data_IF_437739898454
#
_entry.id   IF_437739898454
#
_cell.length_a   1.000
_cell.length_b   1.000
_cell.length_c   1.000
_cell.angle_alpha   90.00
_cell.angle_beta   90.00
_cell.angle_gamma   90.00
#
_symmetry.space_group_name_H-M   'P 1'
#
loop_
_entity.id
_entity.type
_entity.pdbx_description
1 polymer ?
#
# COMPACT_ATOMS: atom_id res chain seq x y z
N UNK A 1 19.66 10.58 -16.58
CA UNK A 1 19.52 9.52 -17.03
C UNK A 1 18.66 8.37 -16.86
N UNK A 2 17.41 8.73 -17.62
CA UNK A 2 15.97 7.78 -17.84
C UNK A 2 16.47 6.47 -18.18
N UNK A 3 15.56 5.60 -16.98
CA UNK A 3 15.49 4.33 -17.09
C UNK A 3 13.89 4.17 -17.17
N UNK A 4 13.58 2.91 -18.04
CA UNK A 4 12.43 2.25 -18.36
C UNK A 4 12.40 1.45 -17.91
N UNK A 5 11.86 1.30 -16.17
CA UNK A 5 11.90 0.41 -15.09
C UNK A 5 10.51 -0.12 -15.01
N UNK A 6 10.37 -1.20 -15.61
CA UNK A 6 8.63 -1.81 -15.06
C UNK A 6 7.93 -1.67 -16.53
N UNK A 7 8.38 -1.60 -18.14
CA UNK A 7 7.75 -1.48 -19.03
C UNK A 7 6.12 -2.47 -19.26
N UNK A 8 6.06 -3.39 -18.93
CA UNK A 8 4.59 -4.00 -18.03
C UNK A 8 4.03 -3.15 -17.12
N UNK A 9 4.09 -2.34 -16.95
CA UNK A 9 3.58 -1.69 -15.53
C UNK A 9 2.97 -0.62 -15.90
N UNK A 10 3.83 0.14 -17.06
CA UNK A 10 3.42 1.48 -17.53
C UNK A 10 4.15 2.67 -16.47
N UNK A 11 5.17 2.46 -15.75
CA UNK A 11 6.10 3.76 -15.37
C UNK A 11 7.04 3.47 -15.64
N UNK A 12 7.67 5.01 -15.93
CA UNK A 12 8.54 5.23 -16.00
C UNK A 12 9.74 6.04 -14.62
N UNK A 13 11.17 5.28 -14.21
CA UNK A 13 11.58 5.82 -13.21
C UNK A 13 12.68 7.31 -14.51
N UNK A 14 13.19 7.97 -13.25
CA UNK A 14 14.05 9.14 -13.69
C UNK A 14 14.63 9.58 -12.97
N UNK A 15 16.36 10.12 -12.44
CA UNK A 15 16.77 10.50 -11.88
C UNK A 15 16.58 11.63 -12.16
N UNK A 16 16.37 12.55 -11.02
CA UNK A 16 17.09 14.28 -11.37
C UNK A 16 17.65 14.70 -9.93
N UNK A 17 18.65 15.20 -10.19
CA UNK A 17 19.45 15.85 -8.94
C UNK A 17 19.36 15.11 -7.94
N UNK A 18 20.05 14.10 -8.41
CA UNK A 18 20.26 12.67 -6.83
C UNK A 18 18.56 12.10 -6.82
N UNK A 19 17.68 12.40 -7.15
CA UNK A 19 16.02 12.48 -6.69
C UNK A 19 15.93 11.34 -7.69
N UNK A 20 14.99 9.84 -7.40
CA UNK A 20 14.36 9.06 -7.92
C UNK A 20 12.75 9.46 -8.01
N UNK A 21 12.28 9.62 -9.55
CA UNK A 21 10.84 10.35 -9.55
C UNK A 21 10.43 9.10 -10.64
N UNK A 22 9.39 8.59 -10.13
CA UNK A 22 8.42 7.58 -11.06
C UNK A 22 7.11 8.43 -11.64
N UNK A 23 7.11 8.36 -12.65
CA UNK A 23 5.78 8.36 -13.80
C UNK A 23 5.15 8.01 -13.86
N UNK A 24 3.50 7.55 -13.85
CA UNK A 24 3.04 6.58 -14.18
C UNK A 24 1.61 6.92 -14.59
N UNK A 25 1.05 6.34 -15.68
CA UNK A 25 -0.13 6.94 -15.81
C UNK A 25 -0.94 6.45 -15.33
N UNK A 26 -2.34 7.38 -14.85
CA UNK A 26 -3.57 6.51 -14.11
C UNK A 26 -3.99 5.19 -14.78
N UNK A 27 -4.34 4.18 -13.94
CA UNK A 27 -4.48 3.12 -14.74
C UNK A 27 -5.82 2.16 -13.79
N UNK A 28 -6.02 1.37 -13.93
CA UNK A 28 -7.20 0.30 -13.35
C UNK A 28 -6.38 -1.16 -13.38
N UNK A 29 -6.79 -1.79 -11.89
CA UNK A 29 -5.60 -3.20 -12.05
C UNK A 29 -7.11 -4.43 -11.30
N UNK A 30 -7.29 -5.15 -12.10
CA UNK A 30 -8.10 -6.50 -11.71
C UNK A 30 -7.63 -7.48 -11.90
N UNK A 31 -7.38 -8.39 -10.63
CA UNK A 31 -7.10 -9.70 -10.52
C UNK A 31 -7.98 -10.07 -11.37
N UNK A 32 -7.44 -11.54 -12.11
CA UNK A 32 -8.03 -11.92 -12.94
C UNK A 32 -7.67 -13.73 -12.66
N UNK A 33 -6.53 -13.85 -11.62
CA UNK A 33 -6.57 -15.20 -11.13
C UNK A 33 -6.17 -15.10 -9.74
N UNK A 34 -5.58 -16.44 -8.98
CA UNK A 34 -5.16 -16.67 -7.70
C UNK A 34 -3.69 -16.02 -7.11
N UNK A 35 -3.07 -16.04 -8.67
CA UNK A 35 -1.56 -15.06 -8.10
C UNK A 35 -1.43 -13.96 -7.60
N UNK A 36 -0.44 -13.32 -6.88
CA UNK A 36 -0.16 -12.62 -7.29
C UNK A 36 0.35 -11.48 -8.64
N UNK A 37 0.73 -11.83 -9.37
CA UNK A 37 0.93 -11.30 -10.46
C UNK A 37 -0.06 -11.82 -11.46
N UNK A 38 -1.22 -11.94 -11.13
CA UNK A 38 -2.32 -12.17 -12.35
C UNK A 38 -3.63 -11.10 -11.94
N UNK A 39 -2.71 -10.10 -12.33
CA UNK A 39 -3.58 -8.22 -12.45
C UNK A 39 -3.35 -8.73 -14.40
N UNK A 40 -4.36 -7.77 -14.62
CA UNK A 40 -4.91 -7.23 -15.86
C UNK A 40 -4.87 -5.54 -15.75
N UNK A 41 -3.72 -5.02 -16.54
CA UNK A 41 -3.50 -3.60 -15.90
C UNK A 41 -3.97 -2.52 -17.37
N UNK A 42 -5.15 -2.21 -17.50
CA UNK A 42 -5.40 -0.90 -18.12
C UNK A 42 -5.03 0.52 -18.17
N UNK A 43 -4.56 1.03 -18.57
CA UNK A 43 -4.20 2.23 -18.83
C UNK A 43 -5.07 3.09 -19.01
N UNK A 44 -5.75 4.53 -17.99
CA UNK A 44 -6.78 5.59 -18.66
C UNK A 44 -5.88 6.74 -18.53
N UNK A 45 -5.78 7.49 -19.19
CA UNK A 45 -5.54 8.61 -18.65
C UNK A 45 -6.54 9.92 -18.28
N UNK A 46 -7.57 9.28 -18.86
CA UNK A 46 -9.26 10.36 -18.31
C UNK A 46 -9.87 9.98 -17.28
N UNK A 47 -9.11 8.64 -15.96
CA UNK A 47 -9.45 8.86 -14.59
C UNK A 47 -9.37 10.04 -14.02
N UNK A 48 -10.26 9.94 -13.18
CA UNK A 48 -9.81 11.02 -12.49
C UNK A 48 -9.05 10.24 -11.35
N UNK A 49 -8.50 11.45 -10.32
CA UNK A 49 -7.63 10.99 -9.21
C UNK A 49 -8.16 9.99 -8.10
N UNK A 50 -9.56 10.33 -7.59
CA UNK A 50 -10.44 9.16 -6.87
C UNK A 50 -10.44 8.08 -7.92
N UNK A 51 -10.60 7.62 -8.91
CA UNK A 51 -10.59 6.49 -9.80
C UNK A 51 -9.52 5.70 -9.72
N UNK A 52 -8.42 6.28 -9.73
CA UNK A 52 -7.00 6.53 -10.13
C UNK A 52 -5.89 5.40 -8.46
N UNK A 53 -7.11 6.28 -7.59
CA UNK A 53 -6.22 6.34 -6.40
C UNK A 53 -7.91 4.88 -5.79
N UNK A 54 -8.12 4.43 -5.54
CA UNK A 54 -8.83 3.42 -4.98
C UNK A 54 -8.70 2.08 -4.82
N UNK A 55 -7.57 2.13 -5.65
CA UNK A 55 -6.43 0.41 -5.49
C UNK A 55 -6.15 0.66 -4.63
N UNK A 56 -5.15 1.68 -4.02
CA UNK A 56 -4.58 1.73 -2.94
C UNK A 56 -4.55 0.60 -1.78
N UNK A 57 -3.61 1.20 -1.14
CA UNK A 57 -4.15 -0.25 0.36
C UNK A 57 -4.39 0.81 0.90
N UNK A 58 -3.98 2.36 1.81
CA UNK A 58 -4.44 3.27 2.81
C UNK A 58 -4.92 4.36 2.26
N UNK A 59 -5.69 5.25 3.05
CA UNK A 59 -6.39 6.28 2.75
C UNK A 59 -5.02 7.37 2.72
N UNK A 60 -4.23 7.46 4.00
CA UNK A 60 -2.85 8.24 3.84
C UNK A 60 -1.76 7.84 2.35
N UNK A 61 -2.04 6.95 1.98
CA UNK A 61 -1.45 6.66 0.69
C UNK A 61 -2.13 7.87 -0.62
N UNK A 62 -3.18 7.87 -0.37
CA UNK A 62 -4.45 8.29 -1.29
C UNK A 62 -4.29 9.55 -1.68
N UNK A 63 -3.74 10.31 -0.53
CA UNK A 63 -3.21 11.89 -0.83
C UNK A 63 -2.26 12.15 -2.02
N UNK A 64 -2.41 13.07 -2.67
CA UNK A 64 -1.85 13.48 -3.49
C UNK A 64 -1.79 14.75 -3.61
N UNK A 65 -0.98 15.11 -4.47
CA UNK A 65 -1.09 17.07 -4.69
C UNK A 65 -1.08 17.35 -5.93
N UNK A 66 -1.94 18.25 -6.53
CA UNK A 66 -2.01 19.12 -7.98
C UNK A 66 -0.79 19.89 -7.68
N UNK A 67 0.33 20.10 -8.41
CA UNK A 67 1.19 21.37 -8.32
C UNK A 67 0.42 22.65 -9.08
N UNK A 68 -0.65 21.92 -9.94
CA UNK A 68 -1.12 23.61 -10.77
C UNK A 68 -2.03 24.06 -10.26
N UNK A 69 -2.96 23.73 -9.53
CA UNK A 69 -3.72 23.92 -8.30
C UNK A 69 -3.64 24.68 -7.38
N UNK A 70 -1.98 24.23 -6.58
CA UNK A 70 -1.74 24.02 -5.73
C UNK A 70 -2.75 23.62 -4.17
N UNK A 71 -3.09 22.78 -4.56
CA UNK A 71 -3.43 21.98 -3.93
C UNK A 71 -3.36 20.72 -3.57
N UNK A 72 -4.62 20.01 -2.21
CA UNK A 72 -4.52 18.79 -1.97
C UNK A 72 -5.49 18.05 -2.43
N UNK A 73 -5.25 16.94 -2.92
CA UNK A 73 -6.14 15.95 -3.55
C UNK A 73 -6.48 14.74 -2.34
N UNK A 74 -7.45 14.82 -1.75
CA UNK A 74 -7.94 13.48 -0.32
C UNK A 74 -8.96 13.38 -0.66
N UNK A 75 -9.35 12.03 -1.88
CA UNK A 75 -10.64 12.12 -1.60
C UNK A 75 -10.92 11.10 -0.96
N UNK A 76 -10.52 10.20 0.17
CA UNK A 76 -10.41 9.46 1.16
C UNK A 76 -10.29 9.60 2.14
N UNK A 77 -9.75 10.88 2.66
CA UNK A 77 -9.93 11.69 4.15
C UNK A 77 -8.70 11.36 4.72
N UNK A 78 -7.87 10.94 3.76
CA UNK A 78 -6.19 10.43 4.41
C UNK A 78 -5.86 11.54 4.99
N UNK A 79 -6.19 12.62 5.27
CA UNK A 79 -5.21 13.76 5.75
C UNK A 79 -5.99 14.26 7.25
N UNK A 80 -7.04 13.77 7.73
CA UNK A 80 -7.90 13.21 8.43
C UNK A 80 -7.52 12.34 9.59
N UNK A 81 -7.80 11.38 8.63
CA UNK A 81 -6.81 9.98 9.55
C UNK A 81 -5.87 9.69 9.81
N UNK A 82 -4.64 11.14 9.16
CA UNK A 82 -3.04 10.79 9.68
C UNK A 82 -3.34 12.04 10.77
N UNK A 83 -4.26 12.94 10.55
CA UNK A 83 -3.98 13.89 11.78
C UNK A 83 -4.30 13.44 13.19
N UNK A 84 -5.68 12.73 12.90
CA UNK A 84 -6.40 11.31 14.04
C UNK A 84 -5.44 10.34 14.19
N UNK A 85 -4.27 9.98 13.97
CA UNK A 85 -3.43 8.65 13.99
C UNK A 85 -4.01 7.31 13.84
N UNK A 86 -4.52 7.45 12.55
CA UNK A 86 -5.32 6.63 12.39
C UNK A 86 -4.85 6.06 10.87
N UNK A 87 -4.76 4.63 11.25
CA UNK A 87 -4.44 4.00 9.52
C UNK A 87 -5.47 2.77 8.78
N UNK A 88 -5.99 3.37 7.77
CA UNK A 88 -7.47 3.39 7.25
C UNK A 88 -7.36 2.55 5.45
N UNK A 89 -7.78 1.18 5.77
CA UNK A 89 -7.82 0.73 4.15
C UNK A 89 -8.83 1.86 3.87
N UNK A 90 -8.96 1.59 2.10
CA UNK A 90 -9.56 2.53 1.13
C UNK A 90 -11.17 1.92 1.10
N UNK A 91 -10.98 0.72 0.29
CA UNK A 91 -11.72 -0.36 0.06
C UNK A 91 -11.68 -1.59 -0.03
N UNK A 92 -12.91 -2.55 0.85
CA UNK A 92 -12.81 -3.86 1.49
C UNK A 92 -11.88 -4.76 0.18
N UNK A 93 -12.83 -4.38 -0.84
CA UNK A 93 -12.47 -5.79 -2.05
C UNK A 93 -11.14 -5.31 -2.50
N UNK A 94 -10.38 -3.93 -2.73
CA UNK A 94 -9.47 -3.81 -3.51
C UNK A 94 -8.08 -4.05 -2.38
N UNK A 95 -8.53 -4.21 -1.34
CA UNK A 95 -7.63 -4.67 0.11
C UNK A 95 -7.58 -6.02 0.51
N UNK A 96 -8.08 -7.08 0.11
CA UNK A 96 -7.84 -8.33 0.16
C UNK A 96 -7.47 -8.81 -1.08
N UNK A 97 -7.80 -8.18 -2.32
CA UNK A 97 -6.65 -8.68 -3.49
C UNK A 97 -5.19 -8.82 -3.33
N UNK A 98 -4.70 -8.46 -2.47
CA UNK A 98 -3.31 -8.09 -2.53
C UNK A 98 -2.48 -8.92 -0.85
N UNK A 99 -2.68 -10.15 -0.48
CA UNK A 99 -2.51 -9.92 0.85
C UNK A 99 -1.31 -9.73 1.98
N UNK A 100 -0.15 -9.07 0.88
CA UNK A 100 0.96 -8.05 1.26
C UNK A 100 0.64 -6.89 2.34
N UNK A 101 -0.22 -6.90 2.08
CA UNK A 101 -1.04 -5.42 2.71
C UNK A 101 -1.72 -5.38 4.58
N UNK A 102 -1.37 -6.83 4.51
CA UNK A 102 -1.02 -7.49 6.12
C UNK A 102 0.09 -6.71 6.52
N UNK A 103 1.17 -7.24 5.75
CA UNK A 103 2.65 -6.41 6.42
C UNK A 103 2.63 -5.38 6.44
N UNK A 104 2.41 -4.48 5.47
CA UNK A 104 2.04 -3.09 4.86
C UNK A 104 1.40 -2.52 5.72
N UNK A 105 0.33 -3.15 6.17
CA UNK A 105 -0.34 -2.46 7.42
C UNK A 105 0.61 -2.34 8.89
N UNK A 106 1.41 -3.38 9.29
CA UNK A 106 2.52 -3.54 10.15
C UNK A 106 3.17 -2.55 9.72
N UNK A 107 4.12 -2.30 8.18
CA UNK A 107 5.40 -1.52 8.71
C UNK A 107 4.71 0.01 8.15
N UNK A 108 3.30 0.77 7.86
CA UNK A 108 2.91 1.96 7.94
C UNK A 108 2.44 1.92 9.49
N UNK A 109 1.73 1.51 10.25
CA UNK A 109 1.36 1.81 11.22
C UNK A 109 2.67 1.75 12.38
N UNK A 110 3.49 1.38 12.54
CA UNK A 110 4.95 1.11 13.05
C UNK A 110 5.48 2.88 12.57
N UNK A 111 5.77 2.73 11.12
CA UNK A 111 6.71 3.93 10.68
C UNK A 111 6.51 5.48 10.99
N UNK A 112 4.64 5.68 10.76
CA UNK A 112 4.13 6.75 11.03
C UNK A 112 3.51 6.70 12.58
N UNK A 113 3.80 5.64 13.57
CA UNK A 113 2.91 6.21 15.06
C UNK A 113 1.43 5.86 15.15
N UNK A 114 1.14 5.12 13.94
CA UNK A 114 -0.70 4.95 13.83
C UNK A 114 -1.28 3.81 14.39
N UNK A 115 -2.69 3.89 14.77
CA UNK A 115 -3.42 3.14 15.18
C UNK A 115 -4.02 2.49 14.03
N UNK A 116 -4.03 0.72 14.08
CA UNK A 116 -5.01 0.37 12.92
C UNK A 116 -6.43 0.55 13.02
N UNK A 117 -6.54 0.91 12.06
CA UNK A 117 -8.78 1.07 12.31
C UNK A 117 -9.33 -0.46 12.36
N UNK A 118 -10.52 -0.47 13.39
CA UNK A 118 -10.96 -1.84 13.49
C UNK A 118 -11.27 -2.42 12.58
N UNK A 119 -11.62 -1.77 11.47
CA UNK A 119 -12.13 -2.29 10.00
C UNK A 119 -11.13 -3.06 9.38
N UNK A 120 -10.25 -2.11 9.39
CA UNK A 120 -9.18 -2.95 8.50
C UNK A 120 -8.25 -4.23 9.43
N UNK A 121 -8.41 -3.68 10.62
CA UNK A 121 -7.59 -4.78 11.17
C UNK A 121 -8.77 -6.20 11.21
N UNK A 122 -9.62 -6.44 10.81
CA UNK A 122 -10.97 -7.21 11.10
C UNK A 122 -10.39 -7.78 9.15
N UNK A 123 -10.10 -7.19 8.82
CA UNK A 123 -10.09 -7.37 6.90
C UNK A 123 -8.27 -8.20 7.25
N UNK A 124 -7.26 -8.06 7.84
CA UNK A 124 -6.32 -7.93 7.98
C UNK A 124 -6.10 -9.75 8.64
N UNK A 125 -7.13 -9.78 9.79
CA UNK A 125 -7.09 -11.18 10.05
C UNK A 125 -8.11 -12.26 8.93
N UNK A 126 -9.32 -11.75 8.39
CA UNK A 126 -9.83 -12.29 7.22
C UNK A 126 -9.08 -12.85 6.31
N UNK A 127 -7.70 -11.95 6.09
CA UNK A 127 -6.53 -12.23 5.10
C UNK A 127 -6.34 -13.39 5.64
N UNK A 128 -5.26 -13.48 6.82
CA UNK A 128 -4.79 -14.16 7.97
C UNK A 128 -4.95 -15.55 7.73
N UNK A 129 -6.76 -15.55 8.19
CA UNK A 129 -7.61 -16.76 8.10
C UNK A 129 -7.68 -17.85 6.68
N UNK A 130 -8.08 -16.81 5.77
CA UNK A 130 -7.41 -17.45 4.59
C UNK A 130 -6.77 -18.15 3.85
N UNK A 131 -5.06 -18.57 4.69
CA UNK A 131 -4.71 -19.00 4.38
C UNK A 131 -3.66 -18.17 3.14
N UNK A 132 -4.07 -17.22 2.80
CA UNK A 132 -3.15 -16.72 1.47
C UNK A 132 -1.79 -16.30 1.47
N UNK A 133 -1.11 -15.58 3.64
CA UNK A 133 -0.21 -15.38 3.37
C UNK A 133 0.97 -16.39 2.73
N UNK A 134 0.22 -17.47 3.04
CA UNK A 134 1.34 -18.77 2.59
C UNK A 134 1.96 -18.76 1.03
N UNK A 135 1.19 -17.83 0.13
CA UNK A 135 1.44 -17.82 -1.08
C UNK A 135 2.25 -16.32 -1.53
N UNK A 136 3.02 -15.59 -0.41
CA UNK A 136 3.27 -14.77 -0.70
C UNK A 136 4.57 -14.84 -1.05
N UNK A 137 5.89 -14.43 -2.10
CA UNK A 137 7.16 -14.13 -1.83
C UNK A 137 7.91 -14.14 -0.42
N UNK A 138 8.91 -14.90 -0.09
CA UNK A 138 9.57 -14.71 0.84
C UNK A 138 10.25 -13.18 0.77
N UNK A 139 10.45 -12.56 -0.60
CA UNK A 139 11.17 -11.64 -0.55
C UNK A 139 10.46 -10.62 -0.39
N UNK A 140 9.27 -10.37 -0.89
CA UNK A 140 8.12 -9.65 -0.21
C UNK A 140 7.61 -8.91 0.81
N UNK A 141 7.82 -10.21 1.62
CA UNK A 141 7.46 -10.21 2.95
C UNK A 141 8.80 -9.24 3.62
N UNK A 142 10.14 -10.06 3.59
CA UNK A 142 11.23 -9.88 3.86
C UNK A 142 11.60 -8.09 3.70
N UNK A 143 11.07 -7.33 2.43
CA UNK A 143 11.26 -5.80 2.22
C UNK A 143 10.40 -5.02 2.95
N UNK A 144 8.73 -5.60 3.11
CA UNK A 144 8.21 -4.52 4.06
C UNK A 144 8.72 -5.17 6.17
N UNK A 145 9.49 -5.95 6.52
CA UNK A 145 10.16 -6.14 7.49
C UNK A 145 10.88 -5.53 7.79
N UNK A 146 11.94 -5.47 6.61
CA UNK A 146 13.25 -4.24 6.51
C UNK A 146 12.28 -3.16 6.71
N UNK A 147 11.33 -2.05 6.32
CA UNK A 147 10.84 -1.16 6.15
C UNK A 147 10.98 -0.78 7.26
N UNK A 148 10.19 -1.99 8.20
CA UNK A 148 9.69 -1.83 9.53
C UNK A 148 10.30 -1.26 10.74
N UNK A 149 11.86 -2.42 10.70
CA UNK A 149 13.00 -1.94 11.24
C UNK A 149 13.80 -0.59 10.97
N UNK A 150 13.87 -0.36 9.52
CA UNK A 150 14.77 0.32 8.82
C UNK A 150 14.08 2.02 9.07
N UNK A 151 12.87 1.82 8.67
CA UNK A 151 12.06 3.14 8.35
C UNK A 151 11.97 3.28 9.75
N UNK A 152 11.24 2.79 10.65
CA UNK A 152 10.53 3.14 11.93
C UNK A 152 11.52 3.56 13.05
N UNK A 153 11.09 4.73 14.02
CA UNK A 153 11.44 5.48 14.72
C UNK A 153 10.87 4.40 16.14
N UNK A 154 9.90 3.64 16.05
CA UNK A 154 9.27 2.65 16.90
C UNK A 154 8.48 1.27 16.81
N UNK A 155 10.01 0.54 16.24
CA UNK A 155 9.26 -0.99 15.48
C UNK A 155 8.81 -1.51 16.63
N UNK A 156 8.73 -1.35 17.71
CA UNK A 156 8.24 -2.12 19.05
C UNK A 156 6.36 -2.18 18.68
N UNK A 157 6.03 -1.01 17.93
CA UNK A 157 4.40 -0.97 17.40
C UNK A 157 4.56 -2.09 16.70
N UNK A 158 5.22 -2.01 15.24
CA UNK A 158 5.08 -3.07 14.28
C UNK A 158 4.88 -4.61 14.78
N UNK A 159 5.82 -5.07 16.13
CA UNK A 159 6.22 -5.97 16.77
C UNK A 159 4.63 -6.44 17.18
N UNK A 160 4.65 -5.47 18.14
CA UNK A 160 2.90 -5.78 18.73
C UNK A 160 1.91 -6.18 17.79
N UNK A 161 1.50 -5.50 16.81
CA UNK A 161 0.87 -5.65 15.96
C UNK A 161 0.86 -7.06 14.91
N UNK A 162 1.90 -7.74 15.10
CA UNK A 162 2.71 -8.75 14.30
C UNK A 162 1.80 -10.07 15.40
N UNK A 163 2.19 -9.67 16.65
CA UNK A 163 1.64 -10.56 17.53
C UNK A 163 0.03 -10.59 17.58
N UNK A 164 -0.16 -9.34 17.69
CA UNK A 164 -1.69 -9.19 17.58
C UNK A 164 -2.57 -9.98 16.48
N UNK A 165 -1.65 -9.98 15.40
CA UNK A 165 -2.30 -10.23 14.19
C UNK A 165 -2.35 -12.16 14.11
N UNK A 166 -1.28 -12.30 14.62
CA UNK A 166 -0.98 -13.72 15.11
C UNK A 166 -0.24 -14.29 13.80
N UNK A 167 0.59 -13.41 13.20
CA UNK A 167 1.27 -13.53 11.98
C UNK A 167 2.80 -14.04 11.99
N UNK A 168 3.41 -14.58 13.36
CA UNK A 168 4.87 -15.02 13.47
C UNK A 168 5.29 -16.03 12.80
N UNK A 169 4.14 -17.36 12.33
CA UNK A 169 3.95 -18.26 12.02
C UNK A 169 4.30 -18.18 10.23
N UNK A 170 4.34 -17.14 9.88
CA UNK A 170 4.04 -16.68 8.06
C UNK A 170 5.54 -15.93 8.01
N UNK A 171 6.05 -15.83 9.16
CA UNK A 171 7.17 -15.09 8.59
C UNK A 171 8.93 -16.11 8.57
#
# INVERSE_FOLDING_TARGET
KIKLVGKSFGVLTCKIDELDFDFSLPRVEQKIGKYHQDFSITTNPNLSFKEAAIRRDFTINAIGYDYFKNEFLDPFCGIEDLKNGVLKHINDNTFIEDSLRVYRAVQFASRFELKLDESTKILCKNIINSGELKYLPRERIFEELKKLFIKSKKPSIGLELLRELEIFDFI
#
